data_IF_951582092333
#
_entry.id   IF_951582092333
#
_cell.length_a   1.000
_cell.length_b   1.000
_cell.length_c   1.000
_cell.angle_alpha   90.00
_cell.angle_beta   90.00
_cell.angle_gamma   90.00
#
_symmetry.space_group_name_H-M   'P 1'
#
loop_
_entity.id
_entity.type
_entity.pdbx_description
1 polymer ?
#
# COMPACT_ATOMS: atom_id res chain seq x y z
N UNK A 1 -18.73 31.65 -3.06
CA UNK A 1 -18.35 30.08 -2.42
C UNK A 1 -16.98 30.50 -2.31
N UNK A 2 -16.29 30.66 -1.34
CA UNK A 2 -15.13 31.27 -0.65
C UNK A 2 -14.03 29.60 -1.07
N UNK A 3 -12.81 30.03 -1.58
CA UNK A 3 -12.06 29.43 -1.68
C UNK A 3 -10.99 29.17 -1.07
N UNK A 4 -11.05 28.35 0.08
CA UNK A 4 -10.74 27.93 1.23
C UNK A 4 -8.93 28.02 0.60
N UNK A 5 -8.33 29.04 1.02
CA UNK A 5 -6.77 28.77 0.54
C UNK A 5 -5.85 27.42 1.64
N UNK A 6 -5.23 26.88 0.18
CA UNK A 6 -4.67 26.33 1.34
C UNK A 6 -3.64 26.19 2.42
N UNK A 7 -3.81 25.64 3.05
CA UNK A 7 -3.13 25.66 4.63
C UNK A 7 -1.37 25.21 4.26
N UNK A 8 -0.08 25.99 4.80
CA UNK A 8 0.92 25.42 4.16
C UNK A 8 1.65 23.99 4.47
N UNK A 9 0.81 23.19 5.10
CA UNK A 9 1.38 21.54 5.09
C UNK A 9 0.37 21.01 3.88
N UNK A 10 -0.55 21.70 3.32
CA UNK A 10 -1.12 21.03 2.25
C UNK A 10 -0.31 21.33 0.88
N UNK A 11 0.25 22.78 1.14
CA UNK A 11 0.90 23.39 -0.16
C UNK A 11 2.88 22.52 -0.03
N UNK A 12 3.20 22.73 1.29
CA UNK A 12 3.91 21.13 1.61
C UNK A 12 3.98 20.16 0.85
N UNK A 13 2.69 19.57 1.50
CA UNK A 13 2.84 17.97 0.69
C UNK A 13 2.21 18.06 -0.66
N UNK A 14 2.15 18.94 -1.38
CA UNK A 14 1.91 18.86 -2.60
C UNK A 14 2.79 19.06 -3.31
N UNK A 15 3.72 20.40 -2.67
CA UNK A 15 5.29 19.93 -3.27
C UNK A 15 6.00 18.67 -3.12
N UNK A 16 6.38 18.06 -1.78
CA UNK A 16 6.40 17.22 -1.44
C UNK A 16 5.94 15.74 -2.89
N UNK A 17 5.04 15.67 -2.61
CA UNK A 17 4.05 14.73 -4.35
C UNK A 17 4.75 15.10 -5.27
N UNK A 18 4.95 16.17 -5.83
CA UNK A 18 5.35 16.48 -7.09
C UNK A 18 6.51 16.08 -7.12
N UNK A 19 7.56 16.19 -6.52
CA UNK A 19 8.90 15.42 -6.23
C UNK A 19 8.73 14.46 -6.41
N UNK A 20 8.06 13.93 -5.49
CA UNK A 20 8.18 12.01 -5.34
C UNK A 20 7.79 11.68 -7.00
N UNK A 21 6.53 12.29 -7.66
CA UNK A 21 6.46 11.90 -8.70
C UNK A 21 7.77 12.25 -10.35
N UNK A 22 8.26 13.25 -9.95
CA UNK A 22 9.46 13.14 -10.81
C UNK A 22 10.75 12.19 -10.17
N UNK A 23 10.75 11.82 -9.25
CA UNK A 23 11.66 11.24 -8.69
C UNK A 23 10.81 9.09 -8.40
N UNK A 24 9.55 8.99 -9.38
CA UNK A 24 8.85 7.36 -8.86
C UNK A 24 10.06 6.33 -9.37
N UNK A 25 9.84 5.24 -8.84
CA UNK A 25 10.37 4.10 -9.05
C UNK A 25 11.23 4.37 -8.41
N UNK A 26 12.12 5.57 -7.52
CA UNK A 26 14.17 5.33 -7.04
C UNK A 26 13.70 5.20 -5.47
N UNK A 27 14.19 4.71 -4.94
CA UNK A 27 14.30 4.90 -3.55
C UNK A 27 15.45 6.26 -3.24
N UNK A 28 14.18 6.44 -1.98
CA UNK A 28 15.00 8.10 -1.65
C UNK A 28 14.94 8.02 0.10
N UNK A 29 15.68 9.07 0.48
CA UNK A 29 16.02 9.53 2.02
C UNK A 29 15.34 10.48 2.31
N UNK A 30 14.81 10.60 3.65
CA UNK A 30 14.73 11.95 3.85
C UNK A 30 15.22 12.69 3.69
N UNK A 31 16.90 12.73 3.70
CA UNK A 31 17.74 13.60 3.15
C UNK A 31 17.49 13.90 1.93
N UNK A 32 17.48 13.08 0.84
CA UNK A 32 16.97 13.51 -0.40
C UNK A 32 15.85 14.71 -1.07
N UNK A 33 14.70 13.93 -0.04
CA UNK A 33 13.56 14.32 -0.12
C UNK A 33 13.65 16.19 0.36
N UNK A 34 14.39 16.17 1.23
CA UNK A 34 14.68 17.33 2.34
C UNK A 34 15.14 18.19 1.19
N UNK A 35 16.39 17.64 0.99
CA UNK A 35 17.22 18.31 -0.39
C UNK A 35 16.18 19.40 -1.57
N UNK A 36 15.60 18.02 -1.79
CA UNK A 36 14.70 17.80 -3.38
C UNK A 36 13.63 19.48 -3.37
N UNK A 37 13.29 19.42 -1.85
CA UNK A 37 11.92 20.18 -1.73
C UNK A 37 12.26 21.32 -0.57
N UNK A 38 13.63 21.23 -0.42
CA UNK A 38 13.98 22.64 0.31
C UNK A 38 13.23 22.55 1.58
N UNK A 39 12.46 21.86 2.44
CA UNK A 39 12.32 21.63 4.06
C UNK A 39 13.43 20.87 4.40
N UNK A 40 13.91 21.44 5.67
CA UNK A 40 14.65 21.18 6.17
C UNK A 40 14.53 19.37 7.36
N UNK A 41 15.54 18.49 7.24
CA UNK A 41 14.89 17.04 7.89
C UNK A 41 14.35 17.70 9.16
N UNK A 42 12.86 16.90 9.75
CA UNK A 42 12.73 17.31 11.23
C UNK A 42 11.25 17.06 11.23
N UNK A 43 10.78 17.55 11.95
CA UNK A 43 8.71 16.85 12.87
C UNK A 43 7.89 17.94 11.70
N UNK A 44 8.78 18.86 11.02
CA UNK A 44 8.14 19.24 9.76
C UNK A 44 7.67 18.91 8.68
N UNK A 45 8.60 17.81 8.09
CA UNK A 45 9.02 17.77 6.68
C UNK A 45 8.26 15.68 7.49
N UNK A 46 8.36 15.16 8.35
CA UNK A 46 7.79 13.83 8.46
C UNK A 46 6.71 14.08 8.45
N UNK A 47 5.44 15.57 8.93
CA UNK A 47 4.17 15.94 8.80
C UNK A 47 4.00 15.63 7.36
N UNK A 48 4.61 16.23 6.63
CA UNK A 48 4.33 16.75 5.11
C UNK A 48 4.34 15.67 4.50
N UNK A 49 5.32 14.55 4.62
CA UNK A 49 5.67 13.67 4.05
C UNK A 49 4.57 12.74 4.09
N UNK A 50 4.24 12.61 5.19
CA UNK A 50 2.95 11.61 6.16
C UNK A 50 1.37 12.52 5.30
N UNK A 51 1.02 13.18 5.50
CA UNK A 51 0.65 14.10 4.65
C UNK A 51 0.27 14.09 2.89
N UNK A 52 1.44 14.07 2.30
CA UNK A 52 1.66 13.50 1.05
C UNK A 52 1.28 12.03 0.50
N UNK A 53 1.59 11.50 1.36
CA UNK A 53 1.60 9.77 1.25
C UNK A 53 -0.24 9.81 1.22
N UNK A 54 -0.90 10.46 2.16
CA UNK A 54 -2.58 9.96 2.37
C UNK A 54 -2.78 11.13 0.80
N UNK A 55 -2.38 11.70 0.41
CA UNK A 55 -2.63 12.96 -1.03
C UNK A 55 -2.28 11.46 -2.16
N UNK A 56 -0.96 10.97 -2.12
CA UNK A 56 -0.56 9.82 -2.91
C UNK A 56 -1.85 8.96 -2.98
N UNK A 57 -2.23 8.23 -1.78
CA UNK A 57 -2.85 6.90 -1.70
C UNK A 57 -4.44 7.52 -2.45
N UNK A 58 -5.08 8.62 -2.29
CA UNK A 58 -6.29 9.12 -2.53
C UNK A 58 -6.04 9.50 -4.46
N UNK A 59 -5.30 9.59 -4.98
CA UNK A 59 -4.59 9.52 -6.48
C UNK A 59 -4.55 8.09 -7.04
N UNK A 60 -4.51 6.85 -6.08
CA UNK A 60 -3.96 5.56 -6.46
C UNK A 60 -2.58 5.39 -6.50
N UNK A 61 -2.01 5.95 -6.15
CA UNK A 61 -0.26 6.02 -5.60
C UNK A 61 -0.25 5.54 -4.59
N UNK A 62 0.70 4.81 -4.80
CA UNK A 62 2.03 4.09 -3.07
C UNK A 62 3.22 4.74 -3.02
N UNK A 63 3.02 5.38 -1.86
CA UNK A 63 4.69 6.02 -1.07
C UNK A 63 4.74 4.70 -0.23
N UNK A 64 5.49 3.80 -0.52
CA UNK A 64 6.16 3.00 0.75
C UNK A 64 6.47 3.28 1.70
N UNK A 65 6.32 2.31 3.07
CA UNK A 65 6.79 2.27 4.28
C UNK A 65 8.54 2.56 4.23
N UNK A 66 9.10 3.98 5.29
CA UNK A 66 10.21 3.46 5.17
C UNK A 66 10.99 2.59 5.48
N UNK A 67 11.72 2.22 5.33
CA UNK A 67 12.36 0.50 5.70
C UNK A 67 14.13 0.77 5.55
N UNK A 68 14.80 0.32 6.36
CA UNK A 68 16.44 0.21 6.35
C UNK A 68 16.07 -0.07 4.64
N UNK A 69 17.07 0.32 3.87
CA UNK A 69 17.59 0.38 2.38
C UNK A 69 18.76 -0.73 2.67
N UNK A 70 17.95 -1.71 1.52
CA UNK A 70 18.48 -3.19 0.83
C UNK A 70 20.16 -2.48 -0.16
N UNK A 71 20.27 -1.42 -0.39
CA UNK A 71 21.30 -0.93 -1.21
C UNK A 71 22.78 -0.71 -0.85
N UNK A 72 23.41 -1.93 -0.52
CA UNK A 72 25.06 -1.22 0.14
C UNK A 72 25.26 0.24 0.41
N UNK A 73 25.08 0.79 -0.83
CA UNK A 73 25.37 2.63 -1.02
C UNK A 73 24.52 2.87 -0.13
N UNK A 74 23.47 2.78 0.52
CA UNK A 74 22.44 3.62 1.33
C UNK A 74 22.32 2.51 2.54
N UNK A 75 23.36 1.74 3.08
CA UNK A 75 23.68 0.92 4.00
C UNK A 75 22.98 2.05 5.37
N UNK A 76 22.55 1.40 6.47
CA UNK A 76 22.33 2.32 7.73
C UNK A 76 21.36 3.40 7.17
N UNK A 77 20.27 3.94 6.16
CA UNK A 77 19.59 5.04 6.06
C UNK A 77 18.25 4.24 5.24
N UNK A 78 17.14 4.69 6.12
CA UNK A 78 15.74 4.68 5.90
C UNK A 78 15.36 4.74 4.15
N UNK A 79 14.96 4.05 3.43
CA UNK A 79 14.06 4.65 2.15
C UNK A 79 13.30 4.14 1.84
N UNK A 80 12.32 5.03 1.05
CA UNK A 80 10.97 5.20 0.54
C UNK A 80 11.03 5.05 -0.92
N UNK A 81 10.31 4.68 -1.45
CA UNK A 81 9.64 4.72 -2.54
C UNK A 81 8.23 4.94 -3.45
N UNK A 82 8.34 5.70 -4.26
CA UNK A 82 6.75 6.32 -5.10
C UNK A 82 6.82 5.25 -6.25
N UNK A 83 5.66 4.68 -6.27
CA UNK A 83 4.85 3.80 -7.40
C UNK A 83 3.96 4.37 -7.53
N UNK A 84 3.74 4.52 -9.05
CA UNK A 84 2.72 5.02 -9.53
C UNK A 84 1.63 4.16 -10.06
N UNK A 85 0.25 4.43 -10.16
CA UNK A 85 -0.97 3.89 -10.00
C UNK A 85 -0.59 2.65 -11.23
N UNK A 86 -0.08 3.34 -12.09
CA UNK A 86 0.02 2.38 -13.46
C UNK A 86 0.59 1.39 -13.69
N UNK A 87 2.07 1.47 -12.60
CA UNK A 87 3.48 0.85 -12.58
C UNK A 87 3.59 -0.29 -11.31
N UNK A 88 2.16 -0.77 -11.14
CA UNK A 88 1.69 -1.69 -9.96
C UNK A 88 3.25 -2.82 -9.41
N UNK A 89 2.92 -2.55 -8.07
CA UNK A 89 4.45 -3.38 -7.14
C UNK A 89 3.95 -4.43 -6.38
N UNK A 90 4.65 -6.07 -5.83
CA UNK A 90 3.83 -6.49 -5.55
C UNK A 90 3.72 -5.79 -3.43
N UNK A 91 4.27 -5.08 -3.36
CA UNK A 91 3.94 -3.76 -2.09
C UNK A 91 2.84 -3.25 -2.13
N UNK A 92 2.52 -2.31 -3.29
CA UNK A 92 1.44 -1.82 -4.05
C UNK A 92 0.18 -2.20 -3.62
N UNK A 93 0.05 -3.70 -4.31
CA UNK A 93 -0.22 -4.72 -4.66
C UNK A 93 -1.61 -5.48 -3.52
N UNK A 94 -0.09 -5.56 -2.20
CA UNK A 94 -0.35 -5.91 -0.62
C UNK A 94 -0.96 -4.59 0.00
N UNK A 95 -0.79 -3.70 -0.27
CA UNK A 95 -1.61 -2.35 0.96
C UNK A 95 -2.52 -2.35 -0.10
N UNK A 96 -3.35 -2.11 -1.03
CA UNK A 96 -4.32 -2.10 -2.02
C UNK A 96 -5.44 -3.29 -1.73
N UNK A 97 -5.00 -4.40 -1.48
CA UNK A 97 -5.77 -5.79 -0.97
C UNK A 97 -6.23 -5.61 0.44
N UNK A 98 -5.28 -4.52 1.25
CA UNK A 98 -5.60 -4.79 2.88
C UNK A 98 -6.21 -3.62 2.38
N UNK A 99 -6.49 -2.59 1.84
CA UNK A 99 -7.44 -1.30 1.70
C UNK A 99 -8.79 -1.81 1.62
N UNK A 100 -8.77 -2.84 0.78
CA UNK A 100 -10.20 -3.38 0.56
C UNK A 100 -10.67 -3.89 1.55
N UNK A 101 -9.95 -4.92 2.16
CA UNK A 101 -10.88 -5.19 3.09
C UNK A 101 -10.88 -4.66 4.63
N UNK A 102 -10.22 -3.29 4.93
CA UNK A 102 -10.73 -2.18 5.75
C UNK A 102 -11.84 -1.42 4.86
N UNK A 103 -11.82 -1.18 3.76
CA UNK A 103 -13.30 -0.83 3.36
C UNK A 103 -14.61 -1.54 3.17
N UNK A 104 -14.42 -3.09 3.07
CA UNK A 104 -15.28 -4.06 3.23
C UNK A 104 -16.05 -3.59 5.05
N UNK A 105 -14.99 -3.91 5.73
CA UNK A 105 -15.02 -3.62 7.36
C UNK A 105 -16.54 -2.24 7.28
N UNK A 106 -15.46 -1.07 6.93
CA UNK A 106 -16.57 0.06 6.83
C UNK A 106 -17.53 -0.29 6.15
N UNK A 107 -17.68 -0.73 5.06
CA UNK A 107 -19.04 -1.23 4.34
C UNK A 107 -20.23 -1.95 5.64
N UNK A 108 -19.71 -2.87 5.94
CA UNK A 108 -20.30 -3.78 6.73
C UNK A 108 -20.93 -2.74 7.88
N UNK A 109 -20.12 -1.81 8.90
CA UNK A 109 -20.53 -1.35 9.94
C UNK A 109 -21.80 -0.02 9.14
N UNK A 110 -21.29 0.76 7.82
CA UNK A 110 -22.49 1.19 7.21
C UNK A 110 -23.58 0.64 6.86
N UNK A 111 -24.00 -0.47 6.22
CA UNK A 111 -24.64 -1.58 6.41
C UNK A 111 -25.74 -1.73 7.64
N UNK A 112 -24.93 -1.85 8.69
CA UNK A 112 -25.63 -1.86 9.77
C UNK A 112 -26.18 -0.98 10.87
N UNK A 113 -25.84 0.28 10.46
CA UNK A 113 -26.22 1.87 10.73
C UNK A 113 -27.15 1.84 10.17
N UNK A 114 -27.16 1.68 8.63
CA UNK A 114 -28.66 1.77 8.14
C UNK A 114 -29.82 1.01 8.36
N UNK A 115 -29.69 -0.32 8.29
CA UNK A 115 -30.27 -1.15 8.56
C UNK A 115 -31.22 -1.00 10.05
N UNK A 116 -30.34 -0.29 10.94
CA UNK A 116 -30.76 0.00 12.22
C UNK A 116 -31.81 1.37 12.10
N UNK A 117 -31.46 2.33 11.08
CA UNK A 117 -32.26 3.71 11.23
C UNK A 117 -33.31 2.99 10.17
N UNK A 118 -33.80 1.76 8.93
CA UNK A 118 -34.72 1.82 8.29
C UNK A 118 -35.45 1.03 9.39
N UNK A 119 -35.39 0.58 10.48
CA UNK A 119 -36.50 0.09 11.39
C UNK A 119 -35.94 1.06 12.08
N UNK A 120 -35.56 2.10 12.91
CA UNK A 120 -36.31 3.35 13.99
C UNK A 120 -37.28 3.55 13.66
N UNK A 121 -38.87 3.52 14.20
CA UNK A 121 -39.89 4.59 14.44
C UNK A 121 -40.21 5.79 14.35
N UNK A 122 -38.95 6.02 15.26
CA UNK A 122 -38.75 8.06 15.27
C UNK A 122 -37.66 8.51 13.99
N UNK A 123 -36.95 7.51 13.30
CA UNK A 123 -36.04 7.86 12.36
C UNK A 123 -36.38 8.85 10.85
N UNK A 124 -35.45 9.71 10.59
CA UNK A 124 -36.17 10.38 9.10
C UNK A 124 -35.75 8.99 8.22
N UNK A 125 -36.62 9.26 6.95
CA UNK A 125 -36.69 8.34 6.17
C UNK A 125 -36.41 6.96 5.92
N UNK A 126 -36.82 6.15 6.49
CA UNK A 126 -37.00 4.74 7.10
C UNK A 126 -36.72 4.12 5.23
N UNK A 127 -37.71 4.41 4.39
CA UNK A 127 -37.42 3.67 3.33
C UNK A 127 -35.88 3.92 2.44
N UNK A 128 -35.76 5.37 2.70
CA UNK A 128 -34.02 5.88 2.13
C UNK A 128 -32.69 5.06 2.81
N UNK A 129 -32.66 4.59 4.16
CA UNK A 129 -32.31 3.65 4.71
C UNK A 129 -32.15 2.29 4.32
N UNK A 130 -33.02 1.83 4.14
CA UNK A 130 -33.61 0.58 3.54
C UNK A 130 -32.95 0.60 2.01
N UNK A 131 -32.91 1.15 0.86
CA UNK A 131 -32.64 1.37 0.04
C UNK A 131 -30.67 1.46 -0.15
N UNK A 132 -30.33 2.51 0.98
CA UNK A 132 -28.88 2.08 1.02
C UNK A 132 -28.58 1.25 1.55
N UNK A 133 -29.06 0.21 2.94
CA UNK A 133 -28.76 -0.68 3.07
C UNK A 133 -28.22 -1.85 2.36
N UNK A 134 -29.39 -2.00 1.08
CA UNK A 134 -29.48 -2.90 -0.18
C UNK A 134 -28.09 -2.54 -1.04
N UNK A 135 -27.92 -1.28 -1.55
CA UNK A 135 -26.83 -0.89 -2.11
C UNK A 135 -25.75 -1.30 -1.40
N UNK A 136 -25.27 -1.00 -0.06
CA UNK A 136 -24.19 -1.02 0.33
C UNK A 136 -23.63 -3.01 0.40
N UNK A 137 -25.05 -3.72 0.99
CA UNK A 137 -24.93 -5.40 0.86
C UNK A 137 -24.40 -5.36 -0.52
N UNK A 138 -25.20 -4.92 -1.67
CA UNK A 138 -24.26 -5.08 -2.92
C UNK A 138 -22.82 -4.80 -3.24
N UNK A 139 -22.49 -3.78 -2.96
CA UNK A 139 -20.89 -3.53 -2.75
C UNK A 139 -20.36 -4.20 -1.80
N UNK A 140 -20.49 -4.68 -0.82
CA UNK A 140 -20.19 -5.63 -0.18
C UNK A 140 -19.77 -6.85 -1.35
N UNK A 141 -20.97 -7.51 -1.64
CA UNK A 141 -20.50 -8.87 -2.32
C UNK A 141 -19.51 -8.93 -3.31
N UNK A 142 -20.18 -7.62 -4.10
CA UNK A 142 -19.17 -7.78 -5.55
C UNK A 142 -17.51 -7.92 -5.11
N UNK A 143 -17.50 -6.54 -3.76
CA UNK A 143 -15.95 -6.14 -3.11
C UNK A 143 -15.71 -7.43 -2.55
N UNK A 144 -16.23 -8.30 -1.97
CA UNK A 144 -15.94 -9.57 -1.05
C UNK A 144 -15.31 -10.59 -2.29
N UNK A 145 -15.89 -10.69 -3.18
CA UNK A 145 -15.03 -11.52 -4.35
C UNK A 145 -13.88 -10.94 -4.65
N UNK A 146 -13.35 -9.87 -4.95
CA UNK A 146 -11.92 -9.48 -5.19
C UNK A 146 -11.44 -9.64 -4.03
N UNK A 147 -11.96 -9.86 -2.70
CA UNK A 147 -10.72 -10.12 -1.84
C UNK A 147 -10.10 -11.35 -1.40
N UNK A 148 -11.68 -12.31 -2.21
CA UNK A 148 -11.21 -13.73 -1.94
C UNK A 148 -10.03 -14.13 -3.18
N UNK A 149 -10.47 -13.82 -4.21
CA UNK A 149 -9.32 -14.09 -5.07
C UNK A 149 -7.86 -13.06 -5.12
N UNK A 150 -7.77 -11.90 -4.32
CA UNK A 150 -6.57 -11.76 -3.93
C UNK A 150 -6.00 -12.58 -2.80
N UNK A 151 -6.75 -13.52 -1.49
CA UNK A 151 -6.05 -14.10 -1.29
C UNK A 151 -5.44 -15.34 -1.64
N UNK A 152 -6.04 -15.82 -3.02
CA UNK A 152 -5.65 -16.79 -3.25
C UNK A 152 -4.42 -16.63 -4.13
N UNK A 153 -4.17 -16.01 -5.17
CA UNK A 153 -3.09 -15.17 -5.83
C UNK A 153 -2.20 -15.19 -4.52
N UNK A 154 -2.62 -14.35 -3.61
CA UNK A 154 -0.95 -14.49 -2.71
C UNK A 154 -0.55 -16.08 -2.39
N UNK A 155 -1.19 -17.03 -1.74
CA UNK A 155 -1.22 -17.98 -1.22
C UNK A 155 -0.79 -18.92 -2.70
N UNK A 156 -1.03 -18.95 -3.63
CA UNK A 156 -0.25 -18.90 -4.70
C UNK A 156 1.50 -18.29 -5.35
N UNK A 157 1.78 -16.96 -4.47
CA UNK A 157 2.82 -16.05 -4.93
C UNK A 157 3.74 -16.90 -3.72
N UNK A 158 3.30 -17.28 -2.29
CA UNK A 158 4.10 -18.24 -1.92
C UNK A 158 4.63 -19.07 -1.62
N UNK A 159 3.58 -19.72 -2.49
CA UNK A 159 3.68 -21.35 -2.50
C UNK A 159 5.03 -21.83 -4.03
N UNK A 160 5.05 -20.68 -4.69
CA UNK A 160 6.05 -20.07 -5.76
C UNK A 160 7.29 -19.95 -5.18
N UNK A 161 7.48 -19.08 -4.49
CA UNK A 161 7.94 -18.39 -3.58
C UNK A 161 9.47 -19.51 -2.98
N UNK A 162 8.26 -20.09 -2.28
CA UNK A 162 9.01 -21.57 -1.61
C UNK A 162 9.72 -22.62 -2.37
N UNK A 163 8.80 -23.08 -3.76
CA UNK A 163 9.33 -23.37 -4.78
C UNK A 163 11.24 -22.88 -5.15
N UNK A 164 10.71 -21.53 -5.81
CA UNK A 164 12.09 -21.10 -6.24
C UNK A 164 13.28 -20.91 -5.42
N UNK A 165 12.86 -21.19 -3.69
CA UNK A 165 13.90 -21.64 -2.76
C UNK A 165 14.79 -22.50 -2.78
N UNK A 166 13.59 -23.48 -2.95
CA UNK A 166 13.92 -25.37 -2.83
C UNK A 166 14.76 -25.53 -4.18
N UNK A 167 14.49 -24.91 -5.16
CA UNK A 167 14.91 -25.19 -6.67
C UNK A 167 16.76 -24.15 -6.35
N UNK A 168 16.52 -23.13 -5.85
CA UNK A 168 18.16 -22.45 -5.43
C UNK A 168 19.29 -23.16 -4.70
N UNK A 169 18.50 -23.92 -3.64
CA UNK A 169 18.80 -24.60 -2.26
C UNK A 169 19.53 -26.11 -3.19
N UNK A 170 18.55 -26.84 -3.76
CA UNK A 170 19.14 -28.08 -4.89
C UNK A 170 20.49 -27.52 -5.63
N UNK A 171 20.03 -26.41 -6.48
CA UNK A 171 21.06 -25.95 -7.40
C UNK A 171 22.37 -25.68 -6.76
N UNK A 172 21.98 -25.00 -5.56
CA UNK A 172 23.60 -25.04 -4.56
C UNK A 172 23.98 -26.37 -4.33
N UNK A 173 23.09 -27.37 -3.91
CA UNK A 173 23.90 -28.73 -3.72
C UNK A 173 24.73 -29.30 -4.50
N UNK A 174 24.11 -28.96 -5.92
CA UNK A 174 24.80 -29.48 -6.94
C UNK A 174 26.01 -28.48 -7.28
N UNK A 175 25.95 -27.79 -7.12
CA UNK A 175 27.28 -26.93 -7.28
C UNK A 175 27.95 -27.36 -6.31
N UNK A 176 27.91 -27.55 -5.52
CA UNK A 176 28.92 -27.96 -4.04
C UNK A 176 28.85 -30.03 -3.76
N UNK A 177 28.31 -30.59 -4.29
CA UNK A 177 28.99 -31.88 -4.32
C UNK A 177 30.40 -32.39 -4.75
N UNK A 178 30.38 -33.75 -4.15
CA UNK A 178 31.80 -34.02 -3.49
C UNK A 178 33.05 -33.74 -4.57
N UNK A 179 33.85 -33.18 -4.52
CA UNK A 179 35.11 -33.22 -5.18
C UNK A 179 35.33 -34.05 -4.60
N UNK A 180 35.44 -35.94 -4.16
CA UNK A 180 36.32 -36.84 -3.71
C UNK A 180 36.56 -38.10 -4.56
N UNK A 181 37.81 -38.20 -4.71
CA UNK A 181 38.10 -39.52 -4.98
C UNK A 181 37.51 -40.63 -5.75
N UNK A 182 38.40 -40.62 -7.03
CA UNK A 182 38.21 -42.06 -7.35
C UNK A 182 39.73 -42.21 -6.72
N UNK A 183 39.38 -42.97 -5.84
CA UNK A 183 41.09 -43.65 -5.23
C UNK A 183 41.02 -44.52 -6.09
N UNK A 184 42.57 -44.73 -6.76
CA UNK A 184 43.67 -45.64 -7.62
C UNK A 184 43.74 -46.51 -6.28
N UNK A 185 43.60 -48.10 -6.34
CA UNK A 185 44.17 -49.24 -6.32
C UNK A 185 43.62 -50.57 -6.88
#
# INVERSE_FOLDING_TARGET
>A
MTETAMTQLEQDAVQVLKWFITNAGKYVTYRDIASGVGIPRGARLERTVRAARAAAENLGHCIEDFLPSRDPRHRGAYTTRLTLAEEGDEHGARAAMHTVRRGVTSMRNMRRACAYEAKNQNGIAPKAFQEMTTAVEGCIQTVSGVGELGQEVYRLQSEKDALARRVAELEARLAHGPSDGYVTV
#
